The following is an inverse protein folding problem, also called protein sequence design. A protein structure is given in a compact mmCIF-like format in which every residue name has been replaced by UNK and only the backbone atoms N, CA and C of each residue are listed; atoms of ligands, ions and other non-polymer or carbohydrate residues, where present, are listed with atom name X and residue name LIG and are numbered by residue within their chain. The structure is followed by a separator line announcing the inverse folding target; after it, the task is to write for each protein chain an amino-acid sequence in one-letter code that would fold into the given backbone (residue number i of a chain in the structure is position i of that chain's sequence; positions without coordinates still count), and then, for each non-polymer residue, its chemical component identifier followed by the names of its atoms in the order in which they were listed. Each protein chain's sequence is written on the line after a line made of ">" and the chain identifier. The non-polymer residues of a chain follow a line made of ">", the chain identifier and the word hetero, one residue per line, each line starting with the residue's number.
data_IF_492801640391
#
_entry.id   IF_492801640391
#
_cell.length_a   1.000
_cell.length_b   1.000
_cell.length_c   1.000
_cell.angle_alpha   90.00
_cell.angle_beta   90.00
_cell.angle_gamma   90.00
#
_symmetry.space_group_name_H-M   'P 1'
#
loop_
_entity.id
_entity.type
_entity.pdbx_description
1 polymer ?
#
# COMPACT_ATOMS: atom_id res chain seq x y z
N UNK A 1 19.86 -10.09 1.63
CA UNK A 1 19.98 -9.70 0.23
C UNK A 1 18.11 -8.65 0.07
N UNK A 2 18.43 -7.20 0.76
CA UNK A 2 17.39 -6.72 0.93
C UNK A 2 16.77 -5.91 -0.54
N UNK A 3 15.70 -7.07 -0.42
CA UNK A 3 14.75 -6.44 -1.75
C UNK A 3 14.16 -4.93 -1.92
N UNK A 4 14.41 -3.93 -2.63
CA UNK A 4 14.00 -2.72 -2.97
C UNK A 4 13.03 -2.63 -3.78
N UNK A 5 11.74 -1.62 -3.54
CA UNK A 5 10.27 -2.11 -4.44
C UNK A 5 9.31 -0.49 -3.84
N UNK A 6 9.09 -0.02 -5.33
CA UNK A 6 8.05 0.63 -5.28
C UNK A 6 6.71 -0.35 -5.36
N UNK A 7 5.70 -0.25 -4.23
CA UNK A 7 4.82 -0.54 -4.16
C UNK A 7 3.56 -0.02 -4.69
N UNK A 8 2.93 -0.89 -5.58
CA UNK A 8 2.02 0.24 -6.85
C UNK A 8 0.65 0.57 -5.96
N UNK A 9 0.61 1.53 -6.01
CA UNK A 9 -1.11 1.85 -5.06
C UNK A 9 -1.95 0.87 -5.61
N UNK A 10 -2.31 -0.11 -6.62
CA UNK A 10 -3.18 -1.32 -6.61
C UNK A 10 -3.01 -2.07 -5.45
N UNK A 11 -1.75 -2.35 -5.50
CA UNK A 11 -1.33 -3.45 -4.51
C UNK A 11 -1.67 -2.98 -3.31
N UNK A 12 -1.35 -1.89 -2.65
CA UNK A 12 -1.55 -1.33 -1.29
C UNK A 12 -3.23 -1.08 -1.48
N UNK A 13 -3.90 -0.79 -2.06
CA UNK A 13 -5.81 -0.18 -1.91
C UNK A 13 -5.62 -1.85 -1.55
N UNK A 14 -5.82 -2.99 -3.10
CA UNK A 14 -6.38 -4.51 -2.83
C UNK A 14 -5.71 -4.66 -1.48
N UNK A 15 -5.00 -4.80 -0.99
CA UNK A 15 -4.59 -5.52 0.19
C UNK A 15 -5.42 -4.76 1.65
N UNK A 16 -5.58 -3.34 1.43
CA UNK A 16 -6.22 -2.86 2.35
C UNK A 16 -7.96 -3.46 2.25
N UNK A 17 -8.01 -3.38 1.08
CA UNK A 17 -9.81 -3.91 0.89
C UNK A 17 -9.65 -5.50 1.40
N UNK A 18 -8.75 -6.51 1.12
CA UNK A 18 -8.26 -7.57 1.33
C UNK A 18 -6.97 -8.50 1.99
N UNK A 19 -7.02 -8.18 3.29
CA UNK A 19 -5.65 -8.34 4.06
C UNK A 19 -5.08 -9.79 3.13
N UNK A 20 -5.75 -11.42 3.55
CA UNK A 20 -5.96 -12.17 2.68
C UNK A 20 -5.92 -12.56 1.12
N UNK A 21 -4.80 -12.04 0.61
CA UNK A 21 -4.58 -11.87 -0.80
C UNK A 21 -3.31 -11.80 -0.87
N UNK A 22 -2.95 -11.74 -2.29
CA UNK A 22 -1.47 -11.77 -2.86
C UNK A 22 -1.35 -10.19 -2.83
N UNK A 23 -1.70 -9.36 -2.86
CA UNK A 23 -1.90 -7.95 -2.79
C UNK A 23 -1.28 -8.08 -0.85
N UNK A 24 -2.00 -8.57 -0.13
CA UNK A 24 -1.52 -8.53 1.39
C UNK A 24 -0.53 -9.36 1.97
N UNK A 25 -0.22 -10.55 1.26
CA UNK A 25 0.81 -10.70 1.66
C UNK A 25 2.27 -10.19 0.88
N UNK A 26 2.23 -9.55 -0.35
CA UNK A 26 3.40 -8.54 -0.65
C UNK A 26 3.55 -7.44 0.87
N UNK A 27 2.88 -6.42 1.12
CA UNK A 27 2.73 -5.90 2.47
C UNK A 27 2.72 -6.51 3.61
N UNK A 28 2.66 -7.62 3.86
CA UNK A 28 2.92 -8.44 5.20
C UNK A 28 4.81 -8.64 4.71
N UNK A 29 5.16 -8.89 3.84
CA UNK A 29 6.61 -8.86 4.07
C UNK A 29 7.50 -7.50 3.69
N UNK A 30 6.40 -6.25 3.53
CA UNK A 30 6.89 -5.57 3.97
C UNK A 30 7.24 -4.84 4.97
N UNK A 31 6.28 -5.24 5.91
CA UNK A 31 6.17 -5.06 7.40
C UNK A 31 7.07 -5.60 7.99
N UNK A 32 7.28 -7.08 8.25
CA UNK A 32 8.66 -7.69 8.30
C UNK A 32 9.75 -7.52 7.68
N UNK A 33 10.25 -6.66 6.86
CA UNK A 33 11.50 -6.24 6.34
C UNK A 33 12.03 -6.79 4.90
N UNK A 34 11.24 -7.94 4.47
CA UNK A 34 11.76 -8.59 3.63
C UNK A 34 11.87 -7.86 2.56
N UNK A 35 10.68 -7.23 2.51
CA UNK A 35 10.64 -5.67 0.88
C UNK A 35 10.79 -4.70 1.91
N UNK A 36 11.57 -3.95 1.33
CA UNK A 36 11.67 -2.42 1.89
C UNK A 36 10.76 -1.23 0.51
N UNK A 37 9.99 -0.69 1.00
CA UNK A 37 9.01 -0.05 0.39
C UNK A 37 10.03 1.27 -0.34
N UNK A 38 10.32 1.94 -1.60
CA UNK A 38 10.83 2.66 -2.20
C UNK A 38 9.73 3.89 -1.83
N UNK A 39 9.79 5.11 -1.24
CA UNK A 39 9.08 6.23 -1.04
C UNK A 39 9.15 7.69 -1.56
N UNK A 40 8.76 8.46 -1.79
CA UNK A 40 8.85 9.76 -2.36
C UNK A 40 7.68 11.03 -2.10
N UNK A 41 7.78 11.83 -1.99
CA UNK A 41 6.79 12.59 -1.96
C UNK A 41 5.59 12.83 -2.91
N UNK A 42 5.83 12.52 -4.09
CA UNK A 42 4.83 12.25 -5.29
C UNK A 42 4.03 11.04 -4.81
N UNK A 43 5.03 9.70 -4.11
CA UNK A 43 4.08 8.01 -4.25
C UNK A 43 3.62 8.43 -3.20
N UNK A 44 3.97 9.21 -2.35
CA UNK A 44 2.57 9.73 -0.91
C UNK A 44 1.52 9.93 -0.89
N UNK A 45 1.65 11.20 -1.78
CA UNK A 45 0.40 11.78 -2.59
C UNK A 45 -0.39 11.20 -3.31
N UNK A 46 0.29 10.31 -4.19
CA UNK A 46 -0.22 9.80 -4.87
C UNK A 46 -1.79 8.31 -3.86
N UNK A 47 -0.97 7.85 -3.43
CA UNK A 47 -1.50 7.07 -2.11
C UNK A 47 -2.41 7.69 -1.32
N UNK A 48 -2.37 8.61 -0.96
CA UNK A 48 -3.73 9.63 -0.09
C UNK A 48 -4.39 10.47 -0.81
N UNK A 49 -4.40 10.43 -2.24
CA UNK A 49 -5.55 10.74 -3.12
C UNK A 49 -6.08 9.74 -4.02
N UNK A 50 -5.86 8.20 -3.70
CA UNK A 50 -6.28 7.54 -3.77
C UNK A 50 -7.21 6.64 -2.91
N UNK A 51 -6.63 6.68 -1.93
CA UNK A 51 -7.11 5.88 -0.49
C UNK A 51 -8.35 6.68 -0.18
N UNK A 52 -8.57 8.36 -0.56
CA UNK A 52 -9.23 9.13 -0.52
C UNK A 52 -10.63 9.25 -1.69
N UNK A 53 -10.46 8.74 -2.47
CA UNK A 53 -11.54 8.05 -3.39
C UNK A 53 -13.08 7.71 -3.01
N UNK A 54 -13.88 8.29 -3.37
CA UNK A 54 -15.32 8.13 -2.74
C UNK A 54 -15.90 6.63 -2.94
N UNK A 55 -15.06 5.97 -3.97
CA UNK A 55 -15.08 4.29 -4.29
C UNK A 55 -15.04 3.73 -3.34
N UNK A 56 -14.16 3.89 -2.68
CA UNK A 56 -13.23 3.26 -1.45
C UNK A 56 -14.06 3.37 -0.13
N UNK A 57 -14.17 2.38 0.63
CA UNK A 57 -15.29 2.55 1.97
C UNK A 57 -13.57 3.24 3.21
N UNK A 58 -12.92 3.37 2.94
CA UNK A 58 -12.04 3.93 3.90
C UNK A 58 -12.42 5.28 4.37
N UNK A 59 -12.41 5.45 5.80
CA UNK A 59 -12.76 6.59 6.60
C UNK A 59 -11.20 7.18 6.22
N UNK A 60 -11.89 8.97 6.72
CA UNK A 60 -10.44 10.10 6.90
C UNK A 60 -9.57 9.38 8.21
N UNK A 61 -10.09 8.32 9.11
CA UNK A 61 -9.03 8.03 10.38
C UNK A 61 -8.66 6.57 9.85
N UNK A 62 -8.60 6.15 8.43
CA UNK A 62 -8.18 5.38 8.53
C UNK A 62 -7.17 5.82 7.03
N UNK A 63 -6.67 7.08 7.08
CA UNK A 63 -5.65 7.07 5.88
C UNK A 63 -4.69 8.29 6.89
#
# INVERSE_FOLDING_TARGET
>A
MKLYAVIDTNVLVSALLRWDSVPGAVLEQALVGSIVPLLSDEIMTEYEEVLRRKKFPFKEEDI
#
